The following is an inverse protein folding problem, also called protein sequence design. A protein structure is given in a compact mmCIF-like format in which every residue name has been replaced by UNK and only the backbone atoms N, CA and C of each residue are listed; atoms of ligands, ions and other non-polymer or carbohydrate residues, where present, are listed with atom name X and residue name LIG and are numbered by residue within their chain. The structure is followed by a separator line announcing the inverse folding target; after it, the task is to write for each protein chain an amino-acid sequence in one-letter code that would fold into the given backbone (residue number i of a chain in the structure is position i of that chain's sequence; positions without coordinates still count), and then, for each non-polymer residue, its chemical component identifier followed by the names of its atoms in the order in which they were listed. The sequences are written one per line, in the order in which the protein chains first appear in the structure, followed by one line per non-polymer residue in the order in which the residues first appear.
data_IF_230121313143
#
_entry.id   IF_230121313143
#
_cell.length_a   1.000
_cell.length_b   1.000
_cell.length_c   1.000
_cell.angle_alpha   90.00
_cell.angle_beta   90.00
_cell.angle_gamma   90.00
#
_symmetry.space_group_name_H-M   'P 1'
#
loop_
_entity.id
_entity.type
_entity.pdbx_description
1 polymer ?
#
# COMPACT_ATOMS: atom_id res chain seq x y z
N UNK A 1 -2.07 6.86 17.50
CA UNK A 1 -0.92 7.30 17.05
C UNK A 1 -0.72 8.55 16.00
N UNK A 2 0.10 9.36 16.23
CA UNK A 2 0.57 10.32 14.80
C UNK A 2 0.92 9.63 13.72
N UNK A 3 0.21 10.62 12.49
CA UNK A 3 0.51 10.13 11.18
C UNK A 3 1.80 10.16 10.84
N UNK A 4 2.69 9.65 9.58
CA UNK A 4 4.09 9.65 9.71
C UNK A 4 4.54 11.17 9.04
N UNK A 5 3.70 11.38 8.31
CA UNK A 5 3.43 13.24 8.14
C UNK A 5 3.37 13.86 8.98
N UNK A 6 2.80 13.70 10.15
CA UNK A 6 2.65 14.64 11.32
C UNK A 6 3.68 14.32 12.28
N UNK A 7 4.40 13.53 12.55
CA UNK A 7 5.82 13.20 12.96
C UNK A 7 7.24 14.05 12.02
N UNK A 8 6.69 13.95 10.54
CA UNK A 8 7.40 14.68 10.10
C UNK A 8 7.17 16.46 10.19
N UNK A 9 6.34 16.88 10.50
CA UNK A 9 6.15 18.44 10.16
C UNK A 9 6.76 18.84 11.44
N UNK A 10 6.29 17.80 12.80
CA UNK A 10 7.14 18.14 14.17
C UNK A 10 8.32 18.35 14.19
N UNK A 11 9.21 17.34 13.40
CA UNK A 11 10.64 17.44 13.16
C UNK A 11 10.83 18.74 12.20
N UNK A 12 10.34 18.86 11.28
CA UNK A 12 11.10 20.10 10.05
C UNK A 12 10.67 21.40 10.86
N UNK A 13 9.54 21.57 11.58
CA UNK A 13 9.18 22.54 12.92
C UNK A 13 9.56 22.74 13.71
N UNK A 14 10.60 21.98 13.88
CA UNK A 14 11.67 21.97 15.15
C UNK A 14 12.82 22.22 14.43
N UNK A 15 13.36 21.77 13.58
CA UNK A 15 14.39 22.06 12.93
C UNK A 15 14.30 23.47 12.34
N UNK A 16 13.70 23.83 11.59
CA UNK A 16 13.63 25.34 11.25
C UNK A 16 13.33 26.13 12.09
N UNK A 17 12.74 26.15 13.40
CA UNK A 17 12.14 26.92 14.63
C UNK A 17 12.98 27.52 15.59
N UNK A 18 14.69 26.26 15.74
CA UNK A 18 15.75 26.53 16.06
C UNK A 18 16.57 26.63 15.42
N UNK A 19 16.83 26.47 13.81
CA UNK A 19 17.92 26.83 13.15
C UNK A 19 17.89 28.42 12.90
N UNK A 20 16.42 28.63 12.59
CA UNK A 20 16.00 30.24 12.11
C UNK A 20 16.18 30.57 13.27
N UNK A 21 16.15 30.80 14.72
CA UNK A 21 16.08 31.41 15.84
C UNK A 21 17.52 31.45 16.37
N UNK A 22 18.31 30.66 16.06
CA UNK A 22 20.28 30.46 15.81
C UNK A 22 20.70 31.34 15.09
N UNK A 23 20.48 31.39 13.69
CA UNK A 23 20.81 32.57 13.02
C UNK A 23 20.69 34.26 13.03
N UNK A 24 19.01 34.12 12.93
CA UNK A 24 18.79 35.18 13.18
C UNK A 24 19.12 36.17 15.20
N UNK A 25 19.35 35.50 15.73
CA UNK A 25 20.19 35.57 16.94
C UNK A 25 21.29 36.13 16.68
N UNK A 26 22.51 35.51 16.00
CA UNK A 26 23.22 35.65 15.44
C UNK A 26 24.04 36.58 15.15
N UNK A 27 23.15 37.02 13.56
CA UNK A 27 23.45 37.83 12.77
C UNK A 27 22.63 39.35 13.41
N UNK A 28 21.68 39.54 14.45
CA UNK A 28 21.17 40.44 15.15
C UNK A 28 21.95 41.09 16.26
N UNK A 29 22.52 40.25 17.13
CA UNK A 29 23.61 40.08 17.89
C UNK A 29 24.67 41.31 17.31
N UNK A 30 25.36 40.01 16.15
CA UNK A 30 26.80 40.70 15.55
C UNK A 30 26.98 42.18 14.95
N UNK A 31 25.52 41.95 13.96
CA UNK A 31 25.40 43.37 13.26
C UNK A 31 25.69 44.56 14.59
N UNK A 32 24.78 43.96 15.34
CA UNK A 32 24.34 45.52 16.53
C UNK A 32 25.64 45.43 17.64
N UNK A 33 26.50 44.54 17.57
CA UNK A 33 27.93 44.98 18.35
C UNK A 33 29.10 45.48 17.43
N UNK A 34 29.10 45.57 15.94
CA UNK A 34 29.84 46.07 15.22
C UNK A 34 29.25 47.70 15.32
N UNK A 35 28.25 47.90 14.69
CA UNK A 35 27.11 48.84 14.14
C UNK A 35 27.27 49.90 15.22
N UNK A 36 27.12 49.69 16.43
CA UNK A 36 26.74 50.47 17.29
C UNK A 36 27.60 50.83 18.95
N UNK A 37 27.79 51.73 19.62
CA UNK A 37 28.37 51.92 20.79
C UNK A 37 27.62 51.38 21.95
N UNK A 38 28.63 50.58 22.81
CA UNK A 38 27.91 49.76 23.91
C UNK A 38 28.33 50.51 25.22
N UNK A 39 27.57 50.28 26.14
CA UNK A 39 27.77 51.11 27.38
C UNK A 39 28.41 50.18 27.92
N UNK A 40 29.44 49.04 28.10
CA UNK A 40 30.37 48.74 28.45
C UNK A 40 30.54 47.44 27.49
N UNK A 41 31.87 47.47 26.71
CA UNK A 41 32.37 46.67 25.74
C UNK A 41 32.76 45.62 25.74
N UNK A 42 33.24 45.25 27.45
CA UNK A 42 33.68 44.01 28.01
C UNK A 42 32.30 43.32 28.07
N UNK A 43 31.48 43.61 28.86
CA UNK A 43 30.69 42.81 29.54
C UNK A 43 29.48 42.46 27.91
N UNK A 44 29.32 43.70 27.39
CA UNK A 44 28.49 43.54 25.85
C UNK A 44 29.50 42.24 24.86
N UNK A 45 30.63 42.06 25.04
CA UNK A 45 30.97 41.52 24.48
C UNK A 45 30.82 39.72 24.78
N UNK A 46 31.02 39.94 26.25
CA UNK A 46 30.59 38.57 27.42
C UNK A 46 29.20 37.84 26.85
N UNK A 47 28.31 39.17 27.13
CA UNK A 47 27.42 38.26 26.66
C UNK A 47 26.47 38.39 25.52
N UNK A 48 27.28 38.79 24.38
CA UNK A 48 26.70 38.81 23.01
C UNK A 48 27.57 37.44 22.82
N UNK A 49 28.44 37.00 23.26
CA UNK A 49 29.43 35.89 22.92
C UNK A 49 28.85 34.19 23.57
N UNK A 50 28.69 34.64 24.92
CA UNK A 50 28.20 33.68 26.11
C UNK A 50 26.55 33.34 25.33
N UNK A 51 25.66 34.51 25.45
CA UNK A 51 24.59 34.19 24.39
C UNK A 51 24.79 33.26 22.98
N UNK A 52 25.13 33.44 21.98
CA UNK A 52 25.39 33.12 20.94
C UNK A 52 25.74 31.37 21.72
N UNK A 53 26.74 31.25 21.85
CA UNK A 53 27.37 29.74 22.43
C UNK A 53 25.90 29.08 22.77
N UNK A 54 25.27 29.17 23.75
CA UNK A 54 24.14 28.63 24.08
C UNK A 54 23.18 28.41 23.43
N UNK A 55 23.17 29.80 22.55
CA UNK A 55 21.99 29.28 21.39
C UNK A 55 22.72 28.12 20.50
N UNK A 56 23.55 28.09 19.82
CA UNK A 56 24.21 26.80 19.41
C UNK A 56 24.03 25.59 20.15
N UNK A 57 24.07 25.67 21.03
CA UNK A 57 24.13 24.20 22.32
C UNK A 57 22.98 23.64 22.41
N UNK A 58 21.78 24.78 22.68
CA UNK A 58 20.38 24.78 22.81
C UNK A 58 19.96 24.08 21.77
N UNK A 59 20.94 24.61 20.25
CA UNK A 59 20.07 23.95 18.96
C UNK A 59 20.57 22.55 18.81
N UNK A 60 21.61 22.32 18.90
CA UNK A 60 22.19 21.00 18.85
C UNK A 60 21.81 20.19 19.59
N UNK A 61 21.60 20.22 20.79
CA UNK A 61 20.59 19.49 22.04
C UNK A 61 19.35 19.13 21.86
N UNK A 62 18.51 20.29 21.24
CA UNK A 62 17.56 20.41 21.30
C UNK A 62 16.93 19.23 19.66
N UNK A 63 17.67 19.80 19.50
CA UNK A 63 17.64 18.70 17.33
C UNK A 63 18.13 17.34 17.85
N UNK A 64 18.90 17.03 18.47
CA UNK A 64 19.49 15.61 18.94
C UNK A 64 18.29 14.84 20.23
N UNK A 65 18.44 15.09 21.25
CA UNK A 65 16.88 14.72 21.75
C UNK A 65 16.06 16.40 22.82
N UNK A 66 15.00 16.00 22.45
CA UNK A 66 14.24 16.80 22.96
C UNK A 66 14.02 16.82 24.56
N UNK A 67 14.36 17.65 25.59
CA UNK A 67 14.34 17.92 27.03
C UNK A 67 13.82 18.35 27.42
N UNK A 68 12.54 18.59 28.30
CA UNK A 68 11.78 19.90 28.78
C UNK A 68 12.64 20.20 29.86
N UNK A 69 13.63 19.98 30.22
CA UNK A 69 14.61 21.21 31.22
C UNK A 69 15.20 21.82 30.45
N UNK A 70 15.48 21.69 29.54
CA UNK A 70 16.55 22.73 28.49
C UNK A 70 15.66 23.99 28.05
N UNK A 71 14.33 24.02 28.14
CA UNK A 71 13.33 25.09 27.94
C UNK A 71 13.50 25.67 29.20
N UNK A 72 13.08 24.94 30.46
CA UNK A 72 13.47 25.96 31.31
C UNK A 72 14.60 26.73 31.49
N UNK A 73 16.19 25.96 31.19
CA UNK A 73 17.64 27.12 30.92
C UNK A 73 17.31 27.80 30.27
N UNK A 74 16.70 28.09 28.72
CA UNK A 74 16.47 28.77 28.07
C UNK A 74 15.89 29.98 28.39
N UNK A 75 14.66 29.48 29.13
CA UNK A 75 14.01 30.67 29.54
C UNK A 75 14.32 31.71 30.74
N UNK A 76 15.29 31.01 31.28
CA UNK A 76 16.76 31.96 32.38
C UNK A 76 17.59 32.29 31.41
N UNK A 77 18.37 31.85 30.86
CA UNK A 77 19.32 32.74 29.86
C UNK A 77 18.77 33.73 29.30
N UNK A 78 17.19 33.68 28.55
CA UNK A 78 16.98 34.29 27.45
C UNK A 78 16.67 35.47 28.23
N UNK A 79 15.96 35.62 29.70
CA UNK A 79 15.51 36.22 31.00
C UNK A 79 16.68 37.01 31.48
N UNK A 80 17.53 36.68 31.74
CA UNK A 80 18.66 36.97 32.03
C UNK A 80 18.94 38.35 30.95
N UNK A 81 19.62 37.41 29.49
CA UNK A 81 19.67 39.00 28.67
C UNK A 81 18.63 39.69 28.82
N UNK A 82 17.38 39.43 28.62
CA UNK A 82 16.55 41.06 28.91
C UNK A 82 16.92 41.43 30.01
N UNK A 83 17.26 41.43 31.24
CA UNK A 83 17.73 42.02 32.44
C UNK A 83 18.78 42.64 32.67
N UNK A 84 19.92 41.73 31.41
CA UNK A 84 21.45 42.68 31.50
C UNK A 84 21.30 43.63 30.41
N UNK A 85 20.52 43.94 29.71
CA UNK A 85 20.41 45.26 28.57
C UNK A 85 20.08 47.00 29.38
N UNK A 86 19.95 46.50 30.56
CA UNK A 86 20.47 48.21 31.61
C UNK A 86 22.10 48.39 31.44
N UNK A 87 22.77 47.51 31.39
CA UNK A 87 24.38 47.17 31.62
C UNK A 87 24.78 47.73 30.11
N UNK A 88 24.27 46.27 29.15
CA UNK A 88 25.02 46.35 27.62
C UNK A 88 24.68 47.57 26.95
N UNK A 89 23.05 48.09 26.53
CA UNK A 89 23.22 49.13 25.53
C UNK A 89 23.19 50.10 26.00
N UNK A 90 23.61 50.96 24.89
CA UNK A 90 23.94 52.55 25.33
C UNK A 90 22.67 53.18 25.08
N UNK A 91 22.61 54.53 25.95
CA UNK A 91 21.24 55.12 26.19
C UNK A 91 20.41 55.78 24.85
N UNK A 92 21.70 55.95 23.92
CA UNK A 92 21.23 56.77 22.59
C UNK A 92 20.57 55.46 21.58
N UNK A 93 20.94 54.15 21.95
CA UNK A 93 20.39 52.99 20.73
C UNK A 93 18.96 52.63 21.87
N UNK A 94 18.55 52.93 22.89
CA UNK A 94 17.38 53.25 23.25
C UNK A 94 16.43 53.90 22.77
N UNK A 95 16.86 55.36 22.44
CA UNK A 95 16.07 56.47 21.80
C UNK A 95 16.01 56.34 20.80
N UNK A 96 16.63 55.25 19.48
CA UNK A 96 16.76 54.48 18.13
C UNK A 96 15.36 53.35 18.33
N UNK A 97 15.05 53.22 19.60
CA UNK A 97 14.38 52.34 20.03
C UNK A 97 14.19 50.79 19.47
N UNK A 98 15.02 50.22 18.25
CA UNK A 98 15.56 48.94 18.00
C UNK A 98 16.61 48.58 18.14
N UNK A 99 16.34 47.25 19.17
CA UNK A 99 17.38 46.95 19.85
C UNK A 99 17.89 45.18 19.36
N UNK A 100 19.14 44.66 19.44
CA UNK A 100 19.32 43.77 19.21
C UNK A 100 18.17 42.26 20.29
N UNK A 101 18.29 42.88 20.98
CA UNK A 101 18.01 41.99 22.25
C UNK A 101 16.10 41.88 21.85
N UNK A 102 15.27 43.23 21.46
CA UNK A 102 14.04 42.62 20.75
C UNK A 102 13.68 41.70 19.62
N UNK A 103 15.14 41.97 18.63
CA UNK A 103 14.83 40.56 17.96
C UNK A 103 15.03 39.51 17.97
N UNK A 104 16.21 39.62 18.89
CA UNK A 104 16.61 38.24 19.55
C UNK A 104 15.15 37.58 20.11
N UNK A 105 15.14 38.38 21.42
CA UNK A 105 13.29 37.91 22.04
C UNK A 105 12.06 37.60 20.78
N UNK A 106 11.73 38.32 19.90
CA UNK A 106 10.83 38.54 18.94
C UNK A 106 10.69 36.70 18.55
N UNK A 107 11.93 36.33 17.77
CA UNK A 107 12.15 35.61 17.30
C UNK A 107 12.22 33.94 18.47
N UNK A 108 12.45 34.33 19.25
CA UNK A 108 12.49 33.56 20.31
C UNK A 108 11.39 33.04 21.08
N UNK A 109 10.35 33.98 21.09
CA UNK A 109 9.02 33.86 21.16
C UNK A 109 8.09 33.17 20.27
N UNK A 110 8.82 33.76 19.40
CA UNK A 110 7.58 32.86 17.95
C UNK A 110 8.36 31.49 17.76
N UNK A 111 9.68 30.78 18.09
CA UNK A 111 10.09 29.57 17.87
C UNK A 111 9.60 28.83 18.91
N UNK A 112 9.41 29.58 20.01
CA UNK A 112 8.92 28.55 20.73
C UNK A 112 7.23 28.23 20.70
N UNK A 113 6.36 29.25 20.18
CA UNK A 113 5.27 28.39 19.47
C UNK A 113 4.97 27.16 18.90
N UNK A 114 5.98 26.73 18.43
CA UNK A 114 6.17 25.77 16.92
C UNK A 114 6.83 24.47 17.92
N UNK A 115 7.32 24.73 18.95
CA UNK A 115 8.10 23.36 19.70
C UNK A 115 7.58 22.83 21.13
N UNK A 116 6.84 23.93 21.27
CA UNK A 116 6.38 23.22 22.64
C UNK A 116 4.84 23.75 22.65
N UNK A 117 3.96 22.95 24.00
CA UNK A 117 2.67 22.98 24.01
C UNK A 117 2.17 24.70 24.41
N UNK A 118 0.90 24.67 23.91
CA UNK A 118 0.06 26.05 24.42
C UNK A 118 0.49 27.10 25.21
N UNK A 119 0.07 25.50 26.20
CA UNK A 119 0.23 26.13 27.86
C UNK A 119 1.70 26.99 28.05
N UNK A 120 2.77 25.95 27.60
CA UNK A 120 4.10 26.27 28.00
C UNK A 120 4.96 27.26 26.84
N UNK A 121 4.30 27.27 26.16
CA UNK A 121 4.44 28.83 25.10
C UNK A 121 3.74 30.02 25.10
N UNK A 122 2.82 29.87 26.01
CA UNK A 122 1.97 31.20 26.62
C UNK A 122 2.90 31.56 27.47
N UNK A 123 3.24 30.54 28.97
CA UNK A 123 4.33 30.82 29.79
C UNK A 123 5.60 31.28 29.61
N UNK A 124 5.64 31.04 28.52
CA UNK A 124 7.52 31.46 28.35
C UNK A 124 7.29 32.76 27.43
N UNK A 125 6.22 32.82 26.33
CA UNK A 125 6.60 34.40 26.08
C UNK A 125 5.54 35.50 27.08
N UNK A 126 4.70 35.30 28.74
CA UNK A 126 5.05 35.66 29.44
C UNK A 126 5.89 36.40 30.46
N UNK A 127 6.89 35.24 30.60
CA UNK A 127 8.09 35.34 31.11
C UNK A 127 8.95 36.23 30.78
N UNK A 128 8.86 35.46 29.57
CA UNK A 128 10.39 36.98 28.01
C UNK A 128 9.91 38.09 28.13
N UNK A 129 8.11 38.60 28.10
CA UNK A 129 7.30 39.43 28.08
C UNK A 129 7.73 40.78 29.28
N UNK A 130 7.84 39.56 30.43
CA UNK A 130 8.12 40.19 31.40
C UNK A 130 8.98 40.74 31.96
N UNK A 131 10.41 40.16 31.71
CA UNK A 131 11.98 40.52 31.84
C UNK A 131 11.98 41.29 30.79
N UNK A 132 11.72 41.36 29.03
CA UNK A 132 11.96 42.27 28.51
C UNK A 132 11.40 43.53 28.74
N UNK A 133 10.30 43.81 29.06
CA UNK A 133 9.69 45.01 29.91
C UNK A 133 10.69 45.73 31.00
N UNK A 134 10.86 44.43 32.36
CA UNK A 134 11.27 45.42 33.10
C UNK A 134 12.90 45.54 32.91
N UNK A 135 13.63 45.10 32.37
CA UNK A 135 14.94 45.38 31.40
C UNK A 135 14.77 46.84 31.02
N UNK A 136 14.48 47.08 30.20
CA UNK A 136 13.94 48.53 29.80
C UNK A 136 13.36 49.57 30.41
N UNK A 137 12.06 48.76 31.33
CA UNK A 137 12.00 50.19 31.98
C UNK A 137 12.82 50.73 33.29
N UNK A 138 13.35 49.57 33.97
CA UNK A 138 14.75 49.93 34.77
C UNK A 138 16.52 50.12 33.21
N UNK A 139 16.32 49.99 32.33
CA UNK A 139 17.49 50.81 31.78
C UNK A 139 17.12 52.76 31.64
N UNK A 140 15.74 52.89 31.36
CA UNK A 140 15.20 53.98 31.08
C UNK A 140 13.93 54.23 31.97
N UNK A 141 14.25 54.73 33.35
CA UNK A 141 12.91 55.28 33.64
C UNK A 141 12.38 56.38 33.36
N UNK A 142 12.63 57.34 32.72
CA UNK A 142 11.95 58.34 32.18
C UNK A 142 11.37 58.25 31.27
N UNK A 143 11.22 57.16 30.45
CA UNK A 143 10.58 56.81 29.40
C UNK A 143 9.94 55.62 28.85
N UNK A 144 9.34 55.01 30.38
CA UNK A 144 8.88 53.79 30.35
C UNK A 144 7.48 53.46 29.39
N UNK A 145 6.74 54.62 29.20
CA UNK A 145 5.64 54.40 28.59
C UNK A 145 6.34 53.84 27.21
N UNK A 146 6.18 53.81 26.58
CA UNK A 146 7.05 53.79 25.26
C UNK A 146 7.75 52.05 24.98
N UNK A 147 8.25 51.47 26.35
CA UNK A 147 8.18 49.85 26.40
C UNK A 147 6.86 49.17 26.26
N UNK A 148 5.91 49.57 26.46
CA UNK A 148 4.78 48.90 26.60
C UNK A 148 4.33 48.82 25.28
N UNK A 149 4.07 49.73 24.43
CA UNK A 149 3.44 49.16 22.74
C UNK A 149 4.27 47.95 22.11
N UNK A 150 5.69 47.83 22.42
CA UNK A 150 6.94 47.14 21.87
C UNK A 150 6.90 46.20 22.42
N UNK A 151 6.67 45.85 23.92
CA UNK A 151 6.43 44.33 24.46
C UNK A 151 4.83 44.12 24.16
N UNK A 152 4.07 44.71 24.00
CA UNK A 152 2.31 44.06 23.86
C UNK A 152 2.44 43.35 22.35
N UNK A 153 3.49 44.17 21.02
CA UNK A 153 3.37 43.69 19.87
C UNK A 153 4.17 41.95 20.14
N UNK A 154 4.94 41.87 21.09
CA UNK A 154 5.37 40.28 21.07
C UNK A 154 4.65 39.31 21.38
N UNK A 155 3.49 39.77 22.79
CA UNK A 155 2.33 38.74 22.45
C UNK A 155 1.71 38.56 21.08
N UNK A 156 1.50 39.73 20.55
CA UNK A 156 0.96 39.52 19.17
C UNK A 156 1.47 38.70 18.51
N UNK A 157 2.99 38.81 18.21
CA UNK A 157 3.61 38.00 17.03
C UNK A 157 3.93 36.27 17.61
N UNK A 158 3.52 35.87 19.44
CA UNK A 158 3.52 34.76 19.85
C UNK A 158 2.21 34.13 19.09
N UNK A 159 1.06 34.73 19.63
CA UNK A 159 -0.50 34.37 19.01
C UNK A 159 -0.29 34.19 17.50
N UNK A 160 0.10 35.35 16.51
CA UNK A 160 0.62 34.67 15.18
C UNK A 160 1.58 33.35 14.59
N UNK A 161 2.34 33.66 15.10
CA UNK A 161 3.08 32.19 15.18
C UNK A 161 2.52 31.07 15.78
N UNK A 162 1.98 30.88 16.54
CA UNK A 162 1.01 29.86 17.26
C UNK A 162 0.08 29.54 16.44
N UNK A 163 -1.02 30.47 15.62
CA UNK A 163 -1.78 30.89 15.00
C UNK A 163 -1.20 30.39 13.61
N UNK A 164 -0.23 30.46 12.89
CA UNK A 164 0.53 29.95 11.86
C UNK A 164 0.96 28.25 11.86
N UNK A 165 1.95 28.10 12.85
CA UNK A 165 1.78 26.54 13.94
C UNK A 165 0.14 25.85 13.44
N UNK A 166 -0.82 26.13 14.16
CA UNK A 166 -1.56 25.40 13.99
C UNK A 166 -2.32 25.48 12.53
N UNK A 167 -2.37 26.49 11.83
CA UNK A 167 -2.73 26.70 10.33
C UNK A 167 -2.25 25.63 9.24
N UNK A 168 -0.74 25.56 9.40
CA UNK A 168 -0.03 24.72 9.11
C UNK A 168 -0.26 23.09 9.29
N UNK A 169 -0.15 22.86 10.62
CA UNK A 169 -0.66 21.78 11.08
C UNK A 169 -2.05 21.12 10.48
N UNK A 170 -3.04 21.75 10.86
CA UNK A 170 -4.19 21.72 10.03
C UNK A 170 -4.45 21.41 8.71
N UNK A 171 -3.66 22.25 8.33
CA UNK A 171 -3.11 22.05 6.07
C UNK A 171 -2.67 20.61 5.34
N UNK A 172 -1.96 20.36 6.68
CA UNK A 172 -1.07 19.09 6.62
C UNK A 172 -1.99 18.03 7.46
N UNK A 173 -2.57 17.79 8.15
CA UNK A 173 -3.69 17.05 8.23
C UNK A 173 -4.59 16.50 7.31
N UNK A 174 -5.30 17.97 6.52
CA UNK A 174 -6.36 17.86 5.61
C UNK A 174 -5.84 17.28 4.48
N UNK A 175 -4.45 17.58 3.96
CA UNK A 175 -3.58 17.30 3.30
C UNK A 175 -2.96 15.87 2.95
N UNK A 176 -2.62 15.03 3.74
CA UNK A 176 -2.25 13.73 4.31
C UNK A 176 -3.83 12.77 4.02
N UNK A 177 -5.30 13.27 4.55
CA UNK A 177 -6.21 12.45 4.33
C UNK A 177 -6.99 12.82 2.84
N UNK A 178 -6.84 13.92 2.15
CA UNK A 178 -6.96 13.65 0.84
C UNK A 178 -6.00 12.76 -0.28
N UNK A 179 -4.68 13.14 -0.02
CA UNK A 179 -3.76 11.50 -0.31
C UNK A 179 -4.37 10.19 0.13
N UNK A 180 -4.64 9.90 1.46
CA UNK A 180 -5.09 8.68 1.69
C UNK A 180 -6.10 7.92 0.47
N UNK A 181 -7.59 9.21 0.34
CA UNK A 181 -8.58 9.03 -0.05
C UNK A 181 -8.46 8.50 -1.85
N UNK A 182 -7.40 10.24 -2.16
CA UNK A 182 -7.15 9.58 -3.53
C UNK A 182 -6.33 8.11 -3.96
N UNK A 183 -5.39 7.72 -2.87
CA UNK A 183 -4.94 6.58 -3.43
C UNK A 183 -5.85 5.18 -3.44
N UNK A 184 -6.88 5.27 -2.07
CA UNK A 184 -7.49 4.14 -2.27
C UNK A 184 -8.72 4.47 -3.90
N UNK A 185 -9.07 5.49 -3.95
CA UNK A 185 -9.78 5.48 -5.03
C UNK A 185 -8.78 4.72 -6.47
N UNK A 186 -7.11 5.57 -6.26
CA UNK A 186 -6.55 4.91 -7.62
C UNK A 186 -6.48 3.17 -7.27
N UNK A 187 -6.17 2.79 -6.03
CA UNK A 187 -6.59 1.17 -6.07
C UNK A 187 -7.50 0.65 -6.55
N UNK A 188 -9.25 1.05 -5.94
CA UNK A 188 -9.67 0.52 -6.46
C UNK A 188 -10.23 0.56 -8.36
N UNK A 189 -9.84 1.61 -8.50
CA UNK A 189 -9.95 2.19 -9.64
C UNK A 189 -8.83 1.25 -10.95
N UNK A 190 -7.20 0.59 -10.14
CA UNK A 190 -7.06 -0.01 -10.72
C UNK A 190 -7.31 -1.35 -10.86
N UNK A 191 -7.99 -1.89 -9.65
CA UNK A 191 -8.55 -3.43 -9.18
C UNK A 191 -9.79 -3.40 -10.61
N UNK A 192 -10.78 -2.18 -10.80
CA UNK A 192 -11.25 -2.51 -12.06
C UNK A 192 -11.24 -2.22 -12.95
N UNK A 193 -10.23 -1.62 -13.51
CA UNK A 193 -9.56 -2.04 -14.91
C UNK A 193 -9.11 -2.82 -15.11
N UNK A 194 -8.30 -3.91 -14.21
CA UNK A 194 -7.39 -5.06 -14.08
C UNK A 194 -8.78 -6.17 -14.61
N UNK A 195 -9.90 -5.88 -13.99
CA UNK A 195 -11.30 -6.85 -14.28
C UNK A 195 -11.88 -6.70 -15.98
N UNK A 196 -11.98 -5.42 -15.79
CA UNK A 196 -12.39 -5.03 -17.42
C UNK A 196 -11.65 -5.49 -18.16
N UNK A 197 -10.37 -5.77 -18.17
CA UNK A 197 -8.74 -6.33 -18.99
C UNK A 197 -9.24 -7.78 -19.21
N UNK A 198 -9.56 -8.76 -17.93
CA UNK A 198 -9.71 -10.08 -17.94
C UNK A 198 -11.23 -10.61 -18.73
N UNK A 199 -11.95 -9.58 -18.72
CA UNK A 199 -12.95 -9.77 -19.08
C UNK A 199 -13.18 -9.43 -20.60
N UNK A 200 -12.46 -8.35 -21.28
CA UNK A 200 -12.54 -8.41 -22.71
C UNK A 200 -11.41 -9.40 -23.13
N UNK A 201 -10.58 -9.89 -22.56
CA UNK A 201 -9.61 -11.26 -23.26
C UNK A 201 -10.67 -12.41 -22.98
N UNK A 202 -11.53 -12.32 -22.23
CA UNK A 202 -12.42 -14.02 -22.09
C UNK A 202 -13.49 -13.87 -23.17
N UNK A 203 -14.33 -12.21 -23.57
CA UNK A 203 -14.94 -12.08 -24.09
C UNK A 203 -14.65 -12.02 -25.76
N UNK A 204 -13.18 -11.93 -26.07
CA UNK A 204 -12.63 -12.03 -27.47
C UNK A 204 -12.35 -13.38 -27.42
N UNK A 205 -11.79 -14.16 -26.63
CA UNK A 205 -11.76 -15.73 -26.89
C UNK A 205 -12.77 -16.60 -27.22
N UNK A 206 -13.78 -15.74 -26.66
CA UNK A 206 -15.48 -16.37 -26.71
C UNK A 206 -15.85 -16.12 -28.24
N UNK A 207 -15.56 -15.17 -28.33
CA UNK A 207 -16.13 -14.05 -30.25
C UNK A 207 -15.22 -15.23 -30.97
N UNK A 208 -13.62 -15.03 -30.87
CA UNK A 208 -12.91 -15.97 -32.09
C UNK A 208 -13.33 -17.21 -31.88
N UNK A 209 -14.16 -17.91 -30.88
CA UNK A 209 -14.31 -19.51 -30.67
C UNK A 209 -15.86 -19.93 -31.39
N UNK A 210 -16.69 -18.87 -31.54
CA UNK A 210 -17.87 -18.69 -31.93
C UNK A 210 -17.90 -17.72 -33.57
N UNK A 211 -17.10 -17.26 -33.90
CA UNK A 211 -16.59 -16.90 -34.94
C UNK A 211 -16.19 -18.16 -36.30
N UNK A 212 -15.36 -18.75 -35.65
CA UNK A 212 -14.73 -19.87 -36.19
C UNK A 212 -15.28 -21.15 -36.30
N UNK A 213 -16.48 -21.56 -35.46
CA UNK A 213 -17.47 -22.44 -35.45
C UNK A 213 -18.65 -22.18 -36.58
N UNK A 214 -18.90 -20.94 -36.57
CA UNK A 214 -19.83 -20.12 -37.70
C UNK A 214 -19.37 -20.07 -39.09
N UNK A 215 -18.06 -19.55 -39.03
CA UNK A 215 -17.58 -19.67 -40.51
C UNK A 215 -17.31 -21.38 -41.39
N UNK A 216 -17.58 -22.19 -40.31
CA UNK A 216 -17.16 -23.72 -40.42
C UNK A 216 -18.42 -24.05 -41.27
N UNK A 217 -19.52 -23.52 -40.34
CA UNK A 217 -21.03 -23.98 -41.02
C UNK A 217 -21.42 -23.31 -42.23
N UNK A 218 -21.03 -21.47 -42.05
CA UNK A 218 -21.12 -20.88 -43.42
C UNK A 218 -20.56 -21.00 -44.88
N UNK A 219 -19.45 -21.84 -44.78
CA UNK A 219 -18.49 -22.27 -45.61
C UNK A 219 -18.85 -23.56 -46.58
N UNK A 220 -20.25 -23.50 -45.72
CA UNK A 220 -20.17 -25.30 -46.08
C UNK A 220 -19.17 -26.77 -45.90
N UNK A 221 -18.29 -26.46 -45.03
CA UNK A 221 -17.41 -27.39 -44.74
C UNK A 221 -18.12 -28.86 -43.59
N UNK A 222 -18.80 -28.19 -43.14
CA UNK A 222 -19.83 -28.63 -41.76
C UNK A 222 -21.28 -28.90 -42.61
N UNK A 223 -22.06 -30.16 -42.71
CA UNK A 223 -22.95 -30.72 -42.96
C UNK A 223 -23.98 -30.58 -42.12
N UNK A 224 -25.48 -30.42 -42.36
CA UNK A 224 -26.30 -30.57 -40.81
C UNK A 224 -26.43 -31.64 -40.46
N UNK A 225 -25.96 -32.59 -41.20
CA UNK A 225 -25.72 -34.24 -40.50
C UNK A 225 -24.49 -34.38 -39.52
N UNK A 226 -23.62 -33.50 -38.85
CA UNK A 226 -22.79 -33.99 -38.83
C UNK A 226 -23.24 -33.16 -36.87
N UNK A 227 -23.03 -34.41 -36.16
CA UNK A 227 -23.18 -34.50 -34.38
C UNK A 227 -22.17 -33.42 -34.00
N UNK A 228 -21.00 -33.66 -34.11
CA UNK A 228 -20.24 -33.21 -33.67
C UNK A 228 -20.09 -31.85 -33.36
N UNK A 229 -20.70 -30.71 -34.39
CA UNK A 229 -20.59 -29.65 -34.74
C UNK A 229 -22.17 -29.29 -33.59
N UNK A 230 -23.09 -29.83 -33.22
CA UNK A 230 -24.38 -29.53 -32.35
C UNK A 230 -23.94 -29.57 -30.56
N UNK A 231 -22.53 -30.66 -30.76
CA UNK A 231 -21.78 -30.79 -29.62
C UNK A 231 -20.40 -29.65 -29.78
N UNK A 232 -19.95 -29.15 -30.15
CA UNK A 232 -19.65 -28.06 -30.41
C UNK A 232 -19.86 -26.70 -30.14
N UNK A 233 -21.03 -26.69 -30.62
CA UNK A 233 -21.94 -25.26 -30.00
C UNK A 233 -22.11 -25.26 -28.72
N UNK A 234 -22.82 -26.75 -28.22
CA UNK A 234 -23.14 -26.73 -26.65
C UNK A 234 -22.13 -26.75 -25.90
N UNK A 235 -20.58 -27.39 -26.13
CA UNK A 235 -19.66 -26.92 -25.11
C UNK A 235 -19.01 -25.30 -25.11
N UNK A 236 -19.51 -25.14 -26.53
CA UNK A 236 -19.02 -23.30 -26.17
C UNK A 236 -20.00 -22.50 -25.65
N UNK A 237 -21.48 -22.84 -25.59
CA UNK A 237 -22.59 -22.21 -24.76
C UNK A 237 -22.37 -22.94 -23.29
N UNK A 238 -22.00 -23.82 -22.97
CA UNK A 238 -22.05 -24.59 -21.61
C UNK A 238 -20.58 -23.75 -20.63
N UNK A 239 -19.30 -22.91 -21.55
CA UNK A 239 -18.56 -21.67 -21.41
C UNK A 239 -19.24 -20.71 -20.89
N UNK A 240 -20.48 -20.47 -22.33
CA UNK A 240 -20.60 -18.87 -22.02
C UNK A 240 -21.54 -19.16 -20.88
N UNK A 241 -22.37 -19.83 -20.13
CA UNK A 241 -23.85 -20.27 -19.22
C UNK A 241 -22.62 -20.69 -18.18
N UNK A 242 -21.33 -20.83 -17.94
CA UNK A 242 -20.63 -20.91 -17.00
C UNK A 242 -20.09 -19.98 -15.73
N UNK A 243 -20.92 -18.82 -15.44
CA UNK A 243 -20.69 -18.48 -14.57
C UNK A 243 -21.50 -19.16 -13.00
N UNK A 244 -20.79 -18.90 -12.77
CA UNK A 244 -20.41 -18.72 -10.79
C UNK A 244 -21.64 -18.91 -10.51
N UNK A 245 -22.01 -20.31 -10.03
CA UNK A 245 -22.61 -20.40 -8.47
C UNK A 245 -21.40 -21.78 -8.34
N UNK A 246 -20.84 -21.65 -6.70
CA UNK A 246 -20.43 -23.03 -6.32
C UNK A 246 -21.37 -23.91 -5.64
N UNK A 247 -21.29 -25.05 -6.36
CA UNK A 247 -22.44 -25.95 -5.93
C UNK A 247 -21.63 -26.41 -4.30
N UNK A 248 -22.12 -25.80 -3.29
CA UNK A 248 -21.49 -26.12 -1.73
C UNK A 248 -22.00 -27.43 -2.14
N UNK A 249 -21.55 -28.40 -1.35
CA UNK A 249 -21.15 -29.38 -0.87
C UNK A 249 -20.27 -30.71 -0.84
N UNK A 250 -20.00 -31.85 -0.48
CA UNK A 250 -19.36 -32.85 -0.73
C UNK A 250 -20.50 -33.97 -1.62
N UNK A 251 -20.04 -34.37 -2.43
CA UNK A 251 -20.75 -35.19 -3.75
C UNK A 251 -19.97 -36.54 -3.81
N UNK A 252 -20.36 -37.56 -4.36
CA UNK A 252 -20.05 -38.97 -4.70
C UNK A 252 -19.82 -38.94 -6.21
N UNK A 253 -18.44 -39.08 -6.24
CA UNK A 253 -18.06 -39.30 -7.45
C UNK A 253 -18.26 -40.66 -8.60
N UNK A 254 -19.01 -41.25 -7.78
CA UNK A 254 -18.84 -42.89 -8.71
C UNK A 254 -20.17 -42.64 -9.42
N UNK A 255 -20.95 -42.20 -8.54
CA UNK A 255 -22.43 -42.04 -9.27
C UNK A 255 -22.06 -40.74 -10.67
N UNK A 256 -21.44 -39.78 -10.56
CA UNK A 256 -21.37 -39.11 -11.49
C UNK A 256 -20.54 -39.42 -12.70
N UNK A 257 -19.70 -40.69 -12.45
CA UNK A 257 -18.66 -40.61 -13.43
C UNK A 257 -19.57 -41.48 -14.08
N UNK A 258 -20.04 -42.67 -13.37
CA UNK A 258 -21.30 -43.57 -14.11
C UNK A 258 -21.91 -42.95 -14.90
N UNK A 259 -22.54 -41.71 -14.66
CA UNK A 259 -23.59 -41.27 -16.04
C UNK A 259 -22.53 -40.56 -17.02
N UNK A 260 -21.06 -40.29 -16.67
CA UNK A 260 -20.80 -40.24 -18.01
C UNK A 260 -20.52 -41.66 -18.95
N UNK A 261 -20.02 -41.91 -18.46
CA UNK A 261 -19.59 -43.86 -19.18
C UNK A 261 -20.70 -43.92 -19.69
N UNK A 262 -22.05 -44.36 -19.24
CA UNK A 262 -23.01 -44.94 -20.21
C UNK A 262 -23.54 -43.97 -21.29
N UNK A 263 -23.13 -42.50 -21.22
CA UNK A 263 -23.68 -41.67 -22.45
C UNK A 263 -22.52 -41.99 -23.66
N UNK A 264 -21.01 -42.65 -22.98
CA UNK A 264 -20.46 -43.62 -24.26
C UNK A 264 -20.48 -44.19 -25.16
N UNK A 265 -20.44 -44.19 -26.32
CA UNK A 265 -20.52 -45.17 -27.06
C UNK A 265 -19.52 -46.05 -27.22
N UNK A 266 -19.09 -46.89 -26.40
CA UNK A 266 -17.56 -47.74 -25.83
C UNK A 266 -17.97 -48.80 -24.86
N UNK A 267 -17.65 -49.79 -25.42
CA UNK A 267 -17.95 -51.03 -24.45
C UNK A 267 -16.78 -50.74 -23.22
N UNK A 268 -17.45 -50.07 -21.96
CA UNK A 268 -16.63 -49.71 -20.36
C UNK A 268 -16.08 -50.75 -19.82
N UNK A 269 -15.17 -50.99 -19.77
CA UNK A 269 -15.19 -52.19 -18.34
C UNK A 269 -14.81 -51.46 -17.44
N UNK A 270 -15.98 -51.06 -16.38
CA UNK A 270 -15.88 -50.44 -15.28
C UNK A 270 -15.32 -51.32 -14.12
N UNK A 271 -14.69 -50.60 -13.55
CA UNK A 271 -13.91 -50.89 -12.06
C UNK A 271 -13.78 -49.43 -11.01
N UNK A 272 -14.06 -50.68 -10.05
CA UNK A 272 -14.59 -49.28 -8.52
C UNK A 272 -13.91 -50.08 -7.59
N UNK A 273 -12.96 -49.23 -6.39
CA UNK A 273 -12.65 -50.01 -5.37
C UNK A 273 -13.23 -49.72 -3.78
N UNK A 274 -13.70 -48.27 -4.02
CA UNK A 274 -14.34 -47.69 -2.97
C UNK A 274 -15.22 -46.39 -3.46
N UNK A 275 -16.58 -46.10 -2.93
CA UNK A 275 -16.72 -44.37 -2.57
C UNK A 275 -15.98 -43.44 -2.54
N UNK A 276 -15.86 -42.46 -3.46
CA UNK A 276 -14.72 -40.96 -3.70
C UNK A 276 -15.90 -40.16 -2.89
N UNK A 277 -15.78 -39.31 -2.01
CA UNK A 277 -16.81 -38.08 -1.80
C UNK A 277 -15.72 -36.99 -1.58
N UNK A 278 -16.04 -35.94 -2.69
CA UNK A 278 -15.13 -34.84 -2.74
C UNK A 278 -16.04 -33.76 -3.11
N UNK A 279 -14.98 -32.60 -2.86
CA UNK A 279 -16.21 -31.10 -3.16
C UNK A 279 -16.46 -31.30 -4.64
N UNK A 280 -18.04 -30.77 -4.94
CA UNK A 280 -18.69 -30.68 -5.84
C UNK A 280 -17.59 -30.44 -7.07
N UNK A 281 -17.07 -29.22 -7.04
CA UNK A 281 -15.82 -28.79 -7.75
C UNK A 281 -14.83 -29.60 -8.53
N UNK A 282 -14.53 -30.03 -7.36
CA UNK A 282 -13.24 -31.19 -8.22
C UNK A 282 -14.14 -32.48 -8.79
N UNK A 283 -15.09 -32.88 -7.99
CA UNK A 283 -15.60 -34.03 -8.85
C UNK A 283 -16.60 -33.37 -10.03
N UNK A 284 -17.14 -32.53 -10.87
CA UNK A 284 -17.30 -31.96 -11.87
C UNK A 284 -15.70 -31.68 -12.79
N UNK A 285 -14.65 -31.33 -12.29
CA UNK A 285 -13.11 -31.54 -12.99
C UNK A 285 -12.99 -32.50 -13.22
N UNK A 286 -13.08 -33.75 -12.34
CA UNK A 286 -13.12 -35.34 -13.13
C UNK A 286 -13.73 -35.56 -14.18
N UNK A 287 -15.12 -35.65 -13.95
CA UNK A 287 -15.61 -35.66 -14.47
C UNK A 287 -15.79 -35.53 -15.69
N UNK A 288 -15.53 -34.11 -16.02
CA UNK A 288 -15.35 -33.41 -17.18
C UNK A 288 -13.98 -33.94 -17.74
N UNK A 289 -13.34 -34.52 -17.02
CA UNK A 289 -11.82 -34.90 -17.67
C UNK A 289 -11.58 -36.33 -18.06
N UNK A 290 -12.78 -37.42 -17.41
CA UNK A 290 -13.01 -38.55 -17.97
C UNK A 290 -14.25 -38.54 -19.16
N UNK A 291 -14.74 -37.60 -19.36
CA UNK A 291 -15.67 -37.76 -20.48
C UNK A 291 -14.63 -36.78 -21.65
N UNK A 292 -14.13 -36.45 -21.44
CA UNK A 292 -12.71 -35.73 -22.81
C UNK A 292 -12.24 -36.62 -23.32
N UNK A 293 -11.38 -37.76 -21.76
CA UNK A 293 -10.62 -38.79 -22.34
C UNK A 293 -11.17 -39.80 -23.14
N UNK A 294 -12.89 -40.06 -22.93
CA UNK A 294 -13.41 -41.33 -23.50
C UNK A 294 -13.72 -40.67 -24.86
N UNK A 295 -14.14 -39.35 -25.12
CA UNK A 295 -14.10 -38.97 -26.39
C UNK A 295 -13.19 -38.87 -27.27
N UNK A 296 -12.02 -38.83 -26.77
CA UNK A 296 -11.13 -38.63 -27.83
C UNK A 296 -10.78 -40.37 -27.77
N UNK A 297 -11.15 -41.71 -27.15
CA UNK A 297 -10.87 -43.06 -27.46
C UNK A 297 -11.95 -42.87 -28.38
N UNK A 298 -13.20 -42.63 -28.35
CA UNK A 298 -14.18 -42.85 -29.73
C UNK A 298 -13.56 -41.78 -30.70
N UNK A 299 -12.99 -40.88 -30.74
CA UNK A 299 -12.78 -40.19 -32.15
C UNK A 299 -11.52 -40.75 -32.68
N UNK A 300 -10.22 -41.27 -31.70
CA UNK A 300 -9.10 -41.08 -32.07
C UNK A 300 -8.20 -42.59 -31.84
N UNK A 301 -8.82 -43.48 -31.12
CA UNK A 301 -8.32 -44.29 -30.53
C UNK A 301 -8.15 -45.69 -31.39
N UNK A 302 -9.25 -45.56 -32.78
CA UNK A 302 -10.00 -46.96 -33.10
C UNK A 302 -10.33 -48.25 -33.18
N UNK A 303 -10.72 -48.06 -31.32
CA UNK A 303 -10.89 -49.30 -30.75
C UNK A 303 -12.59 -49.33 -30.05
N UNK A 304 -13.14 -50.21 -29.64
CA UNK A 304 -14.67 -50.42 -29.74
C UNK A 304 -14.61 -50.29 -28.06
N UNK A 305 -13.45 -50.77 -27.26
CA UNK A 305 -13.69 -50.42 -25.58
C UNK A 305 -12.48 -49.84 -25.11
N UNK A 306 -12.85 -49.62 -23.78
CA UNK A 306 -11.96 -48.98 -22.72
C UNK A 306 -11.96 -49.60 -21.55
N UNK A 307 -11.35 -49.07 -20.67
CA UNK A 307 -10.96 -49.51 -19.60
C UNK A 307 -10.85 -48.43 -18.43
N UNK A 308 -12.34 -48.08 -17.21
CA UNK A 308 -12.47 -46.96 -16.59
C UNK A 308 -12.16 -47.19 -14.98
N UNK A 309 -11.52 -46.49 -14.23
CA UNK A 309 -10.90 -47.40 -13.28
C UNK A 309 -11.06 -45.64 -11.51
N UNK A 310 -12.04 -46.21 -10.83
CA UNK A 310 -11.83 -45.33 -10.01
C UNK A 310 -11.50 -45.95 -8.44
N UNK A 311 -10.79 -45.06 -7.79
CA UNK A 311 -10.18 -45.84 -6.63
C UNK A 311 -9.85 -44.30 -5.64
N UNK A 312 -10.53 -44.32 -4.30
CA UNK A 312 -9.88 -43.54 -3.18
C UNK A 312 -8.88 -43.82 -2.40
N UNK A 313 -7.37 -43.46 -2.55
CA UNK A 313 -6.61 -44.42 -1.36
C UNK A 313 -5.63 -43.79 -0.95
N UNK A 314 -5.17 -43.96 -0.16
CA UNK A 314 -3.93 -43.47 1.01
C UNK A 314 -4.23 -41.51 0.93
N UNK A 315 -5.26 -40.82 0.88
CA UNK A 315 -5.95 -39.67 0.42
C UNK A 315 -5.28 -38.94 -0.50
N UNK A 316 -5.32 -39.60 -1.77
CA UNK A 316 -5.94 -39.52 -3.09
C UNK A 316 -7.00 -39.79 -3.57
N UNK A 317 -8.07 -39.28 -4.19
CA UNK A 317 -9.04 -39.75 -5.48
C UNK A 317 -7.91 -39.65 -6.54
N UNK A 318 -8.14 -40.86 -7.39
CA UNK A 318 -7.48 -41.15 -8.84
C UNK A 318 -8.86 -42.03 -9.82
N UNK A 319 -8.69 -41.12 -10.63
CA UNK A 319 -9.52 -41.74 -11.83
C UNK A 319 -8.63 -41.96 -13.12
N UNK A 320 -8.79 -43.39 -13.59
CA UNK A 320 -8.13 -44.24 -14.58
C UNK A 320 -8.71 -44.44 -15.56
N UNK A 321 -8.62 -44.05 -16.94
CA UNK A 321 -9.31 -44.38 -18.16
C UNK A 321 -8.06 -44.66 -18.79
N UNK A 322 -8.33 -45.88 -19.64
CA UNK A 322 -7.13 -46.54 -20.22
C UNK A 322 -7.94 -47.08 -21.83
N UNK A 323 -7.06 -46.81 -22.95
CA UNK A 323 -7.48 -47.69 -24.22
C UNK A 323 -6.52 -48.59 -24.89
N UNK A 324 -6.72 -49.19 -25.67
CA UNK A 324 -5.28 -50.17 -26.23
C UNK A 324 -5.34 -49.89 -28.05
N UNK A 325 -5.90 -48.47 -28.31
CA UNK A 325 -5.84 -48.31 -29.71
C UNK A 325 -4.83 -48.11 -30.06
N UNK A 326 -4.70 -47.22 -31.09
CA UNK A 326 -3.74 -46.27 -32.02
C UNK A 326 -2.62 -45.81 -31.28
N UNK A 327 -3.19 -45.54 -30.39
CA UNK A 327 -2.13 -44.37 -29.76
C UNK A 327 -1.28 -43.00 -30.22
N UNK A 328 -0.53 -42.31 -29.60
CA UNK A 328 -0.11 -40.93 -30.18
C UNK A 328 1.04 -41.06 -29.48
N UNK A 329 2.66 -39.79 -30.29
CA UNK A 329 3.48 -39.82 -29.50
C UNK A 329 2.97 -38.35 -29.43
N UNK A 330 3.39 -38.23 -27.96
CA UNK A 330 2.88 -37.17 -27.16
C UNK A 330 3.92 -35.53 -27.30
N UNK A 331 5.18 -35.81 -27.64
CA UNK A 331 6.57 -35.39 -28.03
C UNK A 331 6.50 -34.41 -29.92
N UNK A 332 5.34 -35.10 -30.82
CA UNK A 332 5.22 -34.82 -31.84
C UNK A 332 3.57 -34.32 -32.01
N UNK A 333 2.84 -34.07 -30.70
CA UNK A 333 1.13 -33.19 -31.18
C UNK A 333 1.78 -32.17 -30.93
N UNK A 334 2.47 -30.80 -30.83
CA UNK A 334 2.82 -29.49 -30.25
C UNK A 334 2.09 -28.58 -31.32
N UNK A 335 1.87 -29.06 -32.11
CA UNK A 335 1.49 -27.69 -33.55
C UNK A 335 0.45 -27.62 -33.78
N UNK A 336 -0.98 -28.73 -33.95
CA UNK A 336 -1.84 -28.26 -34.14
C UNK A 336 -3.56 -28.71 -33.52
N UNK A 337 -2.98 -29.13 -32.18
CA UNK A 337 -4.20 -29.99 -31.80
C UNK A 337 -3.97 -29.32 -29.98
N UNK A 338 -4.52 -28.43 -29.95
CA UNK A 338 -4.52 -27.67 -28.46
C UNK A 338 -5.18 -28.50 -27.26
N UNK A 339 -6.32 -29.53 -27.75
CA UNK A 339 -7.88 -29.77 -26.68
C UNK A 339 -7.30 -29.73 -25.49
N UNK A 340 -5.97 -31.08 -25.24
CA UNK A 340 -6.37 -32.06 -24.50
C UNK A 340 -5.62 -32.30 -23.24
N UNK A 341 -4.49 -32.02 -23.44
CA UNK A 341 -3.13 -32.02 -22.75
C UNK A 341 -3.17 -30.58 -21.65
N UNK A 342 -3.27 -29.59 -22.15
CA UNK A 342 -3.14 -28.18 -21.63
C UNK A 342 -4.24 -28.00 -20.75
N UNK A 343 -5.48 -27.99 -21.59
CA UNK A 343 -7.15 -27.66 -20.54
C UNK A 343 -7.10 -28.11 -19.53
N UNK A 344 -7.02 -29.32 -19.88
CA UNK A 344 -7.31 -30.38 -18.89
C UNK A 344 -5.58 -30.79 -17.68
N UNK A 345 -4.80 -30.14 -17.65
CA UNK A 345 -3.70 -30.55 -16.83
C UNK A 345 -3.91 -29.30 -16.20
N UNK A 346 -3.91 -27.86 -16.97
CA UNK A 346 -4.25 -26.66 -15.95
C UNK A 346 -5.19 -26.37 -15.76
N UNK A 347 -6.39 -27.16 -15.48
CA UNK A 347 -7.51 -27.52 -14.50
C UNK A 347 -7.75 -28.06 -13.34
N UNK A 348 -6.87 -29.28 -13.41
CA UNK A 348 -6.61 -30.31 -12.49
C UNK A 348 -5.75 -29.11 -11.18
N UNK A 349 -4.37 -28.81 -12.08
CA UNK A 349 -3.40 -28.01 -11.26
C UNK A 349 -4.41 -26.96 -10.57
N UNK A 350 -5.11 -25.94 -10.74
CA UNK A 350 -5.95 -24.75 -10.66
C UNK A 350 -6.30 -25.42 -9.23
N UNK A 351 -6.93 -26.33 -9.05
CA UNK A 351 -7.48 -27.22 -8.13
C UNK A 351 -7.01 -28.07 -7.40
N UNK A 352 -5.43 -27.90 -7.10
CA UNK A 352 -4.70 -28.89 -6.65
C UNK A 352 -4.49 -30.48 -7.01
N UNK A 353 -4.87 -30.39 -8.14
CA UNK A 353 -5.15 -31.90 -8.26
C UNK A 353 -3.70 -31.81 -9.30
N UNK A 354 -3.91 -33.04 -10.14
CA UNK A 354 -2.83 -33.31 -11.20
C UNK A 354 -3.48 -34.38 -12.43
N UNK A 355 -3.63 -34.40 -13.97
CA UNK A 355 -3.10 -34.57 -15.07
C UNK A 355 -2.21 -35.11 -15.34
N UNK A 356 -1.97 -36.64 -15.83
CA UNK A 356 -1.09 -37.71 -16.41
C UNK A 356 -1.48 -38.42 -17.64
N UNK A 357 -0.65 -37.99 -18.91
CA UNK A 357 -1.39 -38.67 -19.99
C UNK A 357 0.17 -39.49 -20.83
N UNK A 358 -0.09 -40.78 -20.68
CA UNK A 358 0.94 -41.25 -21.03
C UNK A 358 0.43 -42.29 -22.33
N UNK A 359 1.02 -42.15 -23.61
CA UNK A 359 0.87 -42.84 -25.07
C UNK A 359 1.60 -42.77 -25.78
N UNK A 360 1.67 -44.07 -26.51
CA UNK A 360 2.78 -44.21 -27.24
C UNK A 360 1.85 -45.01 -28.37
N UNK A 361 2.49 -44.88 -29.62
CA UNK A 361 1.88 -45.11 -31.37
C UNK A 361 1.59 -46.92 -31.19
N UNK A 362 1.11 -47.26 -31.74
CA UNK A 362 0.60 -49.11 -30.87
C UNK A 362 0.63 -49.45 -30.23
N UNK A 363 0.24 -48.85 -28.67
CA UNK A 363 0.24 -49.19 -27.34
C UNK A 363 -1.17 -48.86 -26.54
N UNK A 364 -1.34 -47.60 -27.50
CA UNK A 364 -2.65 -47.16 -27.04
C UNK A 364 -2.28 -45.82 -25.97
N UNK A 365 -3.41 -45.02 -24.87
CA UNK A 365 -3.52 -43.66 -24.31
C UNK A 365 -4.05 -44.39 -22.74
N UNK A 366 -3.53 -43.83 -21.86
CA UNK A 366 -3.56 -44.14 -20.22
C UNK A 366 -4.12 -42.70 -19.88
N UNK A 367 -4.63 -42.08 -19.37
CA UNK A 367 -5.34 -40.64 -18.72
C UNK A 367 -5.33 -41.48 -17.18
N UNK A 368 -4.71 -40.76 -16.36
CA UNK A 368 -4.66 -40.84 -14.65
C UNK A 368 -4.80 -39.21 -14.04
N UNK A 369 -6.08 -39.34 -13.73
CA UNK A 369 -6.61 -37.62 -13.12
C UNK A 369 -6.13 -38.33 -11.73
N UNK A 370 -5.79 -37.20 -10.51
CA UNK A 370 -5.58 -37.18 -9.54
C UNK A 370 -5.31 -35.83 -8.45
N UNK A 371 -6.11 -36.19 -7.37
CA UNK A 371 -6.54 -35.44 -6.38
C UNK A 371 -6.38 -35.32 -4.97
N UNK A 372 -5.06 -35.15 -4.21
CA UNK A 372 -5.24 -34.93 -3.00
C UNK A 372 -6.32 -34.57 -2.37
N UNK A 373 -6.67 -36.11 -1.77
CA UNK A 373 -7.73 -35.92 -0.64
C UNK A 373 -7.51 -35.88 0.88
N UNK A 374 -7.15 -34.76 1.33
CA UNK A 374 -6.77 -34.70 2.56
C UNK A 374 -7.33 -34.97 4.06
N UNK A 375 -8.46 -35.69 3.40
CA UNK A 375 -9.09 -35.99 4.03
C UNK A 375 -9.65 -37.62 4.62
N UNK A 376 -8.84 -38.13 4.08
CA UNK A 376 -8.74 -39.82 4.31
C UNK A 376 -7.47 -40.19 5.81
#
# INVERSE_FOLDING_TARGET
MTSPAERELNRLGLFYAVVIRAVVVALSSLVSWVTTDQRDVLLSTLVVLMFNAWNVCFAVRMLRRRRKWLLVVDLLVVSGVCLAQVWTIAPEMQADRVNWVLVATSIIVVAYQFHSSPFLGAVATAVILAAYLTGGVLADLQDWAFVIPIGSWMAVEALLGRGLYLLVRRGGRAADREFERGEQVRREAAVSAARRADEREYLAALHDTASATLLMVGAGVANRTETWLAEQAARDLEVIQGHTDPVDGDVDLVPMLRHVVDHVPLRIEWQVWNSVTLPAVVAIALCRGAREALTNVVRHAGVDAAEVSVRGDEGVATVRIRDRGKGFDPARTTSRGYGLASSLVERMARLGGQAIVTSAPGVGTDVVLEWPDARA
#
